data_IF_035136935063
#
_entry.id   IF_035136935063
#
_cell.length_a   1.000
_cell.length_b   1.000
_cell.length_c   1.000
_cell.angle_alpha   90.00
_cell.angle_beta   90.00
_cell.angle_gamma   90.00
#
_symmetry.space_group_name_H-M   'P 1'
#
loop_
_entity.id
_entity.type
_entity.pdbx_description
1 polymer ?
#
# COMPACT_ATOMS: atom_id res chain seq x y z
N UNK A 1 12.78 2.99 17.75
CA UNK A 1 12.38 2.53 18.85
C UNK A 1 13.44 0.96 18.61
N UNK A 2 14.43 0.78 19.00
CA UNK A 2 14.70 -0.81 18.53
C UNK A 2 14.29 -2.15 19.87
N UNK A 3 13.13 -2.82 18.79
CA UNK A 3 12.44 -3.99 19.81
C UNK A 3 13.47 -5.40 19.35
N UNK A 4 13.58 -5.60 20.48
CA UNK A 4 14.51 -7.13 20.40
C UNK A 4 13.55 -8.41 21.20
N UNK A 5 12.39 -8.27 21.39
CA UNK A 5 11.13 -9.27 21.69
C UNK A 5 10.13 -9.14 21.12
N UNK A 6 9.14 -10.19 20.95
CA UNK A 6 7.47 -9.98 20.84
C UNK A 6 6.94 -9.18 21.90
N UNK A 7 6.79 -9.44 23.47
CA UNK A 7 6.23 -8.45 24.42
C UNK A 7 6.76 -6.91 24.25
N UNK A 8 8.36 -6.56 23.94
CA UNK A 8 8.52 -5.40 23.53
C UNK A 8 7.60 -4.70 22.35
N UNK A 9 7.53 -5.75 21.22
CA UNK A 9 6.86 -4.95 20.53
C UNK A 9 5.23 -5.13 20.22
N UNK A 10 4.30 -5.95 21.59
CA UNK A 10 3.57 -5.55 21.83
C UNK A 10 2.97 -4.33 22.71
N UNK A 11 3.78 -4.33 23.60
CA UNK A 11 4.07 -3.29 24.63
C UNK A 11 4.06 -1.55 23.83
N UNK A 12 4.78 -1.85 23.20
CA UNK A 12 4.96 -0.56 21.89
C UNK A 12 3.74 -0.44 20.77
N UNK A 13 2.85 -1.18 20.98
CA UNK A 13 1.39 -1.06 20.37
C UNK A 13 0.69 -0.72 20.92
N UNK A 14 0.75 -0.96 21.99
CA UNK A 14 -0.49 -1.22 23.19
C UNK A 14 -0.35 0.83 23.82
N UNK A 15 0.85 1.03 23.66
CA UNK A 15 1.42 2.43 24.33
C UNK A 15 1.04 3.22 22.86
N UNK A 16 1.50 3.09 21.69
CA UNK A 16 1.19 3.46 20.34
C UNK A 16 -0.38 4.07 20.30
N UNK A 17 -1.25 3.29 20.58
CA UNK A 17 -2.82 2.98 20.67
C UNK A 17 -3.11 3.98 21.67
N UNK A 18 -2.67 3.97 23.44
CA UNK A 18 -3.22 4.31 23.95
C UNK A 18 -2.78 6.06 24.18
N UNK A 19 -1.88 6.59 23.35
CA UNK A 19 -2.24 7.96 22.64
C UNK A 19 -3.39 8.38 22.03
N UNK A 20 -4.10 7.68 21.51
CA UNK A 20 -4.83 7.99 20.71
C UNK A 20 -5.96 7.17 21.37
N UNK A 21 -7.29 7.79 22.10
CA UNK A 21 -8.24 7.12 22.58
C UNK A 21 -9.78 6.77 21.95
N UNK A 22 -10.20 5.88 21.73
CA UNK A 22 -11.35 5.32 21.01
C UNK A 22 -12.13 6.42 21.10
N UNK A 23 -12.43 7.32 21.53
CA UNK A 23 -13.42 8.22 21.77
C UNK A 23 -14.18 9.19 20.14
N UNK A 24 -12.75 9.20 19.71
CA UNK A 24 -13.12 9.52 17.86
C UNK A 24 -13.69 8.48 17.31
N UNK A 25 -14.05 7.41 17.37
CA UNK A 25 -14.61 6.04 17.09
C UNK A 25 -16.10 5.55 17.31
N UNK A 26 -16.36 5.95 17.93
CA UNK A 26 -18.45 5.57 18.67
C UNK A 26 -18.59 5.61 17.42
N UNK A 27 -18.46 6.51 16.14
CA UNK A 27 -20.08 6.07 14.62
C UNK A 27 -19.25 5.10 14.24
N UNK A 28 -18.20 4.54 14.31
CA UNK A 28 -17.80 3.33 13.31
C UNK A 28 -16.24 2.50 13.80
N UNK A 29 -17.22 1.47 14.83
CA UNK A 29 -16.88 0.45 15.59
C UNK A 29 -15.50 -0.51 14.96
N UNK A 30 -15.84 -0.49 13.36
CA UNK A 30 -14.93 -1.39 12.66
C UNK A 30 -13.87 -0.54 11.44
N UNK A 31 -13.53 0.89 12.03
CA UNK A 31 -12.53 1.45 11.52
C UNK A 31 -11.33 0.93 12.14
N UNK A 32 -10.40 0.26 11.83
CA UNK A 32 -9.23 0.39 12.14
C UNK A 32 -8.35 1.26 12.51
N UNK A 33 -8.04 1.84 13.48
CA UNK A 33 -7.32 3.16 13.65
C UNK A 33 -5.82 3.16 12.87
N UNK A 34 -5.10 1.76 13.22
CA UNK A 34 -3.98 2.08 12.58
C UNK A 34 -3.81 0.64 11.42
N UNK A 35 -3.12 1.45 10.85
CA UNK A 35 -2.35 0.65 9.20
C UNK A 35 -0.77 -0.17 9.49
N UNK A 36 -0.47 -0.83 9.62
CA UNK A 36 0.58 -1.64 9.29
C UNK A 36 1.20 -2.01 8.30
N UNK A 37 2.63 -1.75 7.84
CA UNK A 37 3.56 -2.37 7.08
C UNK A 37 4.62 -2.89 7.61
N UNK A 38 4.67 -4.43 7.20
CA UNK A 38 6.43 -4.76 7.66
C UNK A 38 6.94 -4.67 6.44
N UNK A 39 8.49 -4.10 6.76
CA UNK A 39 9.56 -4.20 5.45
C UNK A 39 11.03 -5.10 6.42
N UNK A 40 11.50 -6.47 5.74
CA UNK A 40 12.67 -7.28 5.81
C UNK A 40 13.88 -6.72 6.14
N UNK A 41 13.93 -5.37 5.66
CA UNK A 41 15.18 -4.53 5.79
C UNK A 41 14.75 -3.21 6.30
N UNK A 42 15.44 -2.19 7.40
CA UNK A 42 14.96 -0.85 7.90
C UNK A 42 15.96 0.15 6.56
N UNK A 43 16.06 -0.35 5.81
CA UNK A 43 16.94 0.71 4.67
C UNK A 43 15.81 0.62 3.34
N UNK A 44 14.74 -0.04 3.35
CA UNK A 44 13.42 0.00 2.70
C UNK A 44 12.97 0.96 2.85
N UNK A 45 12.08 1.37 1.64
CA UNK A 45 11.03 2.91 1.76
C UNK A 45 9.63 2.10 1.72
N UNK A 46 8.68 2.89 2.05
CA UNK A 46 7.17 3.03 1.86
C UNK A 46 7.32 3.32 0.31
N UNK A 47 7.57 2.02 -0.59
CA UNK A 47 7.48 2.74 -2.10
C UNK A 47 6.72 1.20 -2.61
N UNK A 48 5.81 1.24 -3.62
CA UNK A 48 5.36 0.07 -4.01
C UNK A 48 6.60 -0.98 -4.91
N UNK A 49 6.15 -1.88 -5.37
CA UNK A 49 7.04 -2.56 -6.19
C UNK A 49 7.74 -2.00 -7.39
N UNK A 50 6.66 -1.56 -8.04
CA UNK A 50 6.69 -0.99 -9.63
C UNK A 50 7.33 0.04 -9.79
N UNK A 51 7.86 1.12 -8.55
CA UNK A 51 8.22 2.27 -8.41
C UNK A 51 9.90 1.70 -8.12
N UNK A 52 10.28 0.69 -7.13
CA UNK A 52 11.46 0.39 -6.79
C UNK A 52 12.35 0.39 -7.91
N UNK A 53 13.37 1.31 -7.82
CA UNK A 53 14.70 1.56 -8.80
C UNK A 53 14.98 -0.26 -8.66
N UNK A 54 14.60 -1.06 -9.85
CA UNK A 54 15.76 -2.33 -9.99
C UNK A 54 17.03 -1.08 -11.28
N UNK A 55 18.16 -1.60 -10.06
CA UNK A 55 19.26 -1.71 -10.68
C UNK A 55 19.65 -2.86 -11.52
N UNK A 56 19.13 -2.94 -12.64
CA UNK A 56 19.44 -3.68 -13.38
C UNK A 56 20.99 -3.17 -14.40
N UNK A 57 21.81 -4.11 -13.89
CA UNK A 57 23.02 -3.55 -14.89
C UNK A 57 23.02 -4.53 -15.99
N UNK A 58 22.65 -3.50 -17.62
CA UNK A 58 22.99 -4.52 -18.82
C UNK A 58 24.73 -3.54 -18.93
N UNK A 59 25.63 -4.71 -19.19
CA UNK A 59 26.89 -4.19 -19.81
C UNK A 59 27.37 -3.50 -18.43
N UNK A 60 27.43 -3.50 -17.14
CA UNK A 60 28.22 -3.03 -16.09
C UNK A 60 27.40 -1.14 -15.88
N UNK A 61 26.43 -0.69 -16.80
CA UNK A 61 25.74 0.17 -16.45
C UNK A 61 24.86 0.11 -16.02
N UNK A 62 24.22 1.08 -14.16
CA UNK A 62 23.34 0.76 -13.81
C UNK A 62 22.40 1.63 -14.36
N UNK A 63 21.52 1.02 -14.94
CA UNK A 63 20.28 1.54 -15.73
C UNK A 63 18.92 2.14 -14.41
N UNK A 64 18.96 2.63 -14.15
CA UNK A 64 17.64 4.01 -13.40
C UNK A 64 16.09 3.84 -14.63
N UNK A 65 15.80 2.84 -13.52
CA UNK A 65 14.43 3.03 -14.14
C UNK A 65 13.73 4.44 -13.73
N UNK A 66 13.31 5.61 -15.21
CA UNK A 66 12.77 6.57 -15.12
C UNK A 66 11.17 6.52 -14.32
N UNK A 67 10.09 7.18 -13.60
CA UNK A 67 8.93 6.92 -12.94
C UNK A 67 7.75 6.93 -14.17
N UNK A 68 8.41 7.19 -15.29
CA UNK A 68 7.37 7.14 -16.84
C UNK A 68 7.42 5.96 -16.95
N UNK A 69 8.74 5.64 -16.94
CA UNK A 69 8.73 3.89 -17.45
C UNK A 69 8.18 3.09 -16.51
N UNK A 70 8.27 3.47 -15.41
CA UNK A 70 7.31 2.80 -14.44
C UNK A 70 5.70 2.39 -14.72
N UNK A 71 5.26 3.19 -15.08
CA UNK A 71 3.73 3.36 -15.42
C UNK A 71 3.45 2.96 -16.70
N UNK A 72 4.31 3.48 -18.02
CA UNK A 72 3.99 2.29 -18.96
C UNK A 72 4.20 1.03 -18.54
N UNK A 73 5.12 0.30 -18.14
CA UNK A 73 5.69 -0.83 -17.74
C UNK A 73 4.19 -1.52 -16.68
N UNK A 74 3.96 -0.56 -15.75
CA UNK A 74 2.72 -1.45 -15.25
C UNK A 74 1.36 -1.47 -16.16
N UNK A 75 0.79 -1.00 -17.10
CA UNK A 75 0.01 -1.21 -18.12
C UNK A 75 0.48 -2.46 -18.85
N UNK A 76 1.50 -2.43 -19.82
CA UNK A 76 1.82 -3.91 -20.61
C UNK A 76 1.70 -5.03 -19.12
N UNK A 77 2.32 -5.24 -17.97
CA UNK A 77 2.44 -5.58 -17.30
C UNK A 77 0.57 -6.03 -16.85
N UNK A 78 0.08 -5.30 -16.33
CA UNK A 78 -1.29 -5.72 -16.30
C UNK A 78 -1.78 -6.22 -17.49
N UNK A 79 -1.91 -5.84 -18.94
CA UNK A 79 -2.38 -6.42 -20.00
C UNK A 79 -1.76 -7.88 -20.15
N UNK A 80 -0.57 -8.20 -19.71
CA UNK A 80 -0.23 -9.47 -20.19
C UNK A 80 -0.84 -10.49 -19.05
N UNK A 81 -0.68 -9.87 -17.42
CA UNK A 81 -1.61 -10.55 -16.63
C UNK A 81 -3.51 -11.12 -17.43
N UNK A 82 -3.96 -9.85 -17.83
CA UNK A 82 -5.02 -9.71 -17.69
C UNK A 82 -5.85 -11.04 -19.21
N UNK A 83 -4.56 -11.18 -20.30
CA UNK A 83 -4.56 -11.83 -21.05
C UNK A 83 -4.81 -13.62 -20.67
N UNK A 84 -3.13 -13.53 -20.10
CA UNK A 84 -3.25 -14.86 -19.61
C UNK A 84 -4.09 -15.24 -18.17
N UNK A 85 -4.73 -14.88 -17.82
CA UNK A 85 -5.64 -15.47 -16.47
C UNK A 85 -6.79 -15.08 -17.27
N UNK A 86 -7.70 -14.55 -17.86
CA UNK A 86 -8.53 -14.52 -18.55
C UNK A 86 -9.66 -15.42 -19.05
N UNK A 87 -9.20 -16.85 -18.70
CA UNK A 87 -9.29 -17.87 -19.59
C UNK A 87 -10.24 -18.46 -17.55
N UNK A 88 -9.05 -18.30 -16.73
CA UNK A 88 -9.03 -18.70 -15.29
C UNK A 88 -10.31 -18.10 -14.62
N UNK A 89 -9.87 -16.60 -14.17
CA UNK A 89 -10.48 -15.20 -13.89
C UNK A 89 -11.32 -14.73 -14.12
N UNK A 90 -12.54 -14.90 -14.11
CA UNK A 90 -13.92 -14.36 -14.83
C UNK A 90 -14.63 -13.07 -14.25
N UNK A 91 -13.34 -12.32 -14.31
CA UNK A 91 -13.50 -10.78 -13.87
C UNK A 91 -14.00 -10.01 -15.36
N UNK A 92 -14.56 -9.09 -15.71
CA UNK A 92 -14.93 -8.24 -16.81
C UNK A 92 -13.71 -7.22 -17.29
N UNK A 93 -13.57 -7.54 -18.42
CA UNK A 93 -12.28 -7.19 -18.40
C UNK A 93 -12.10 -5.32 -18.71
N UNK A 94 -13.31 -4.56 -18.17
CA UNK A 94 -13.35 -3.28 -17.75
C UNK A 94 -12.80 -2.91 -16.34
N UNK A 95 -13.14 -3.86 -15.28
CA UNK A 95 -13.16 -3.82 -14.06
C UNK A 95 -11.78 -3.79 -14.01
N UNK A 96 -10.96 -2.63 -14.51
CA UNK A 96 -9.17 -2.68 -13.84
C UNK A 96 -8.64 -2.57 -12.41
N UNK A 97 -9.60 -2.38 -11.34
CA UNK A 97 -9.71 -2.59 -10.39
C UNK A 97 -8.99 -4.36 -9.81
N UNK A 98 -10.40 -4.61 -10.08
CA UNK A 98 -10.42 -5.91 -9.60
C UNK A 98 -9.05 -6.73 -10.37
N UNK A 99 -8.59 -6.30 -12.00
CA UNK A 99 -7.41 -6.84 -12.18
C UNK A 99 -6.09 -6.25 -11.71
N UNK A 100 -6.19 -5.42 -11.33
CA UNK A 100 -4.78 -5.31 -10.31
C UNK A 100 -4.89 -5.47 -9.34
N UNK A 101 -6.11 -5.99 -8.41
CA UNK A 101 -6.16 -6.23 -7.69
C UNK A 101 -5.26 -8.10 -6.95
N UNK A 102 -5.78 -8.98 -8.38
CA UNK A 102 -5.76 -9.96 -8.63
C UNK A 102 -4.24 -9.88 -9.31
N UNK A 103 -3.86 -8.72 -9.78
CA UNK A 103 -2.13 -9.19 -10.72
C UNK A 103 -1.53 -8.59 -9.17
N UNK A 104 -1.65 -7.74 -8.51
CA UNK A 104 -0.71 -7.77 -6.84
C UNK A 104 -0.74 -8.87 -6.40
N UNK A 105 -1.98 -9.51 -5.95
CA UNK A 105 -1.82 -10.79 -5.01
C UNK A 105 -1.67 -11.68 -6.13
N UNK A 106 -0.91 -12.18 -7.39
CA UNK A 106 0.37 -13.33 -7.81
C UNK A 106 1.63 -12.57 -7.97
N UNK A 107 1.46 -11.46 -7.60
CA UNK A 107 2.64 -10.83 -7.34
C UNK A 107 3.24 -9.97 -8.31
N UNK A 108 2.79 -9.70 -9.43
CA UNK A 108 2.68 -8.92 -11.13
C UNK A 108 3.06 -7.70 -10.16
N UNK A 109 3.97 -6.84 -10.39
CA UNK A 109 4.27 -5.44 -9.94
C UNK A 109 3.41 -4.20 -10.07
N UNK A 110 2.88 -3.57 -9.06
CA UNK A 110 1.43 -2.54 -9.77
C UNK A 110 1.94 -1.36 -8.55
N UNK A 111 0.99 -0.32 -8.77
CA UNK A 111 1.36 0.69 -7.49
C UNK A 111 0.21 0.23 -6.21
N UNK A 112 -0.12 -0.85 -6.07
CA UNK A 112 -0.32 -1.21 -4.92
C UNK A 112 0.69 -1.83 -3.88
N UNK A 113 0.45 -1.41 -2.64
CA UNK A 113 0.87 -1.71 -1.59
C UNK A 113 0.12 -2.39 -0.57
N UNK A 114 0.67 -3.42 -0.15
CA UNK A 114 -0.07 -4.29 0.90
C UNK A 114 -0.18 -3.59 2.09
N UNK A 115 -0.81 -3.41 3.09
CA UNK A 115 -0.86 -3.02 4.02
C UNK A 115 -1.89 -3.84 4.94
N UNK A 116 -1.80 -3.95 6.57
CA UNK A 116 -2.58 -4.77 7.06
C UNK A 116 -2.95 -4.29 8.83
N UNK A 117 -4.24 -4.14 9.01
CA UNK A 117 -4.64 -3.91 10.65
C UNK A 117 -4.26 -4.76 11.14
N UNK A 118 -3.48 -6.27 10.83
CA UNK A 118 -3.04 -7.09 12.11
C UNK A 118 -1.46 -6.37 12.25
N UNK A 119 -1.13 -6.46 13.31
CA UNK A 119 0.58 -5.97 13.93
C UNK A 119 1.30 -7.25 13.77
N UNK A 120 0.71 -8.08 14.21
CA UNK A 120 1.62 -9.46 14.10
C UNK A 120 1.78 -10.01 12.76
N UNK A 121 1.02 -9.69 11.67
CA UNK A 121 1.08 -9.84 10.61
C UNK A 121 1.92 -8.94 9.70
N UNK A 122 2.10 -7.41 10.38
CA UNK A 122 3.40 -7.19 9.82
C UNK A 122 4.62 -7.45 10.28
N UNK A 123 4.63 -8.07 11.58
CA UNK A 123 6.09 -8.23 12.70
C UNK A 123 6.21 -9.32 11.40
N UNK A 124 5.56 -9.84 11.29
CA UNK A 124 6.03 -11.36 10.11
C UNK A 124 6.43 -10.88 8.97
N UNK A 125 6.23 -9.71 8.34
CA UNK A 125 6.74 -9.90 7.41
C UNK A 125 7.94 -9.33 7.68
N UNK A 126 8.05 -7.75 8.81
CA UNK A 126 9.90 -7.43 8.86
C UNK A 126 10.11 -8.97 9.33
N UNK A 127 10.35 -9.66 9.84
CA UNK A 127 11.19 -10.77 10.20
C UNK A 127 11.60 -11.75 9.19
N UNK A 128 10.41 -12.18 8.06
CA UNK A 128 10.25 -13.43 7.07
C UNK A 128 11.20 -13.68 6.37
N UNK A 129 11.91 -12.77 5.67
CA UNK A 129 12.57 -13.13 4.44
C UNK A 129 13.85 -12.38 4.58
N UNK A 130 14.58 -11.37 5.40
CA UNK A 130 15.97 -11.36 5.96
C UNK A 130 16.11 -11.32 7.64
N UNK A 131 17.12 -12.32 7.78
CA UNK A 131 18.06 -12.68 9.57
C UNK A 131 19.11 -11.69 9.19
N UNK A 132 19.60 -10.93 8.69
CA UNK A 132 20.80 -10.70 8.91
C UNK A 132 20.89 -9.15 8.45
N UNK A 133 19.17 -8.38 8.99
CA UNK A 133 19.21 -6.87 8.74
C UNK A 133 18.05 -6.83 9.66
N UNK A 134 17.73 -5.53 10.14
CA UNK A 134 16.83 -5.48 10.98
C UNK A 134 15.72 -4.66 10.28
N UNK A 135 14.48 -5.52 10.39
CA UNK A 135 13.18 -5.16 10.25
C UNK A 135 12.73 -4.14 10.37
N UNK A 136 12.06 -3.69 10.13
CA UNK A 136 10.94 -2.01 10.46
C UNK A 136 9.28 -2.56 9.96
N UNK A 137 8.83 -1.98 11.27
CA UNK A 137 7.45 -2.04 11.10
C UNK A 137 6.87 -0.69 11.00
N UNK A 138 6.37 -0.24 10.18
CA UNK A 138 5.97 1.08 9.80
C UNK A 138 4.41 1.39 10.49
N UNK A 139 3.66 2.16 10.98
CA UNK A 139 2.44 2.21 11.55
C UNK A 139 1.61 3.48 11.44
N UNK A 140 0.79 3.61 10.45
CA UNK A 140 0.34 4.85 9.83
C UNK A 140 -1.09 4.60 10.75
N UNK A 141 -1.50 6.38 11.12
CA UNK A 141 -2.83 6.33 11.66
C UNK A 141 -4.25 6.31 10.83
N UNK A 142 -4.54 5.10 10.41
CA UNK A 142 -5.49 4.95 9.15
C UNK A 142 -6.49 6.21 9.10
N UNK A 143 -7.34 6.29 10.23
CA UNK A 143 -8.33 7.30 10.25
C UNK A 143 -8.17 8.67 10.09
N UNK A 144 -6.65 9.04 10.41
CA UNK A 144 -6.24 10.79 10.30
C UNK A 144 -5.93 10.97 9.08
N UNK A 145 -5.23 9.67 8.51
CA UNK A 145 -5.08 9.68 7.29
C UNK A 145 -6.56 9.67 6.11
N UNK A 146 -7.02 8.76 6.24
CA UNK A 146 -8.46 9.03 5.24
C UNK A 146 -9.07 9.90 5.90
N UNK A 147 -9.09 10.90 6.76
CA UNK A 147 -9.64 12.00 6.95
C UNK A 147 -8.65 13.26 6.36
N UNK A 148 -7.39 13.22 6.31
CA UNK A 148 -6.77 14.00 5.02
C UNK A 148 -6.88 13.74 3.70
N UNK A 149 -7.17 12.62 3.26
CA UNK A 149 -7.34 11.91 1.98
C UNK A 149 -8.53 12.67 1.97
N UNK A 150 -9.63 12.56 2.57
CA UNK A 150 -10.92 12.99 2.40
C UNK A 150 -11.27 14.21 2.22
N UNK A 151 -10.66 15.26 2.52
CA UNK A 151 -10.44 16.54 2.28
C UNK A 151 -9.92 16.76 1.04
N UNK A 152 -8.54 16.29 0.58
CA UNK A 152 -7.84 16.61 -0.84
C UNK A 152 -9.08 15.55 -1.80
N UNK A 153 -9.23 14.59 -1.54
CA UNK A 153 -9.85 14.10 -2.74
C UNK A 153 -11.20 14.95 -3.04
N UNK A 154 -12.21 15.35 -1.46
CA UNK A 154 -13.59 16.01 -2.17
C UNK A 154 -12.71 17.68 -2.80
N UNK A 155 -11.97 17.94 -2.49
CA UNK A 155 -11.26 18.98 -3.26
C UNK A 155 -11.06 18.74 -4.48
N UNK A 156 -10.58 18.02 -5.10
CA UNK A 156 -10.02 17.81 -6.25
C UNK A 156 -11.13 16.60 -7.26
N UNK A 157 -12.16 16.03 -6.31
CA UNK A 157 -12.78 14.83 -7.27
C UNK A 157 -14.48 14.70 -6.74
N UNK A 158 -14.93 15.98 -5.87
CA UNK A 158 -16.24 16.00 -5.28
C UNK A 158 -16.77 14.63 -4.70
N UNK A 159 -18.07 14.26 -5.44
CA UNK A 159 -18.62 13.09 -4.56
C UNK A 159 -17.91 11.57 -5.20
N UNK A 160 -17.05 11.46 -5.80
CA UNK A 160 -16.83 9.93 -6.54
C UNK A 160 -16.38 9.04 -5.33
N UNK A 161 -16.44 7.79 -5.66
CA UNK A 161 -16.14 6.78 -5.04
C UNK A 161 -14.76 6.44 -4.76
N UNK A 162 -14.30 6.15 -3.94
CA UNK A 162 -13.07 5.54 -3.45
C UNK A 162 -12.85 4.24 -4.78
N UNK A 163 -13.51 3.62 -5.05
CA UNK A 163 -13.10 2.63 -6.09
C UNK A 163 -13.22 3.29 -7.41
N UNK A 164 -14.12 4.50 -7.78
CA UNK A 164 -14.25 5.14 -8.81
C UNK A 164 -13.02 5.80 -9.79
N UNK A 165 -12.17 6.36 -8.60
CA UNK A 165 -11.49 6.93 -8.11
C UNK A 165 -9.92 6.10 -8.44
N UNK A 166 -9.64 4.97 -7.95
CA UNK A 166 -8.68 3.99 -8.08
C UNK A 166 -8.36 3.56 -9.43
N UNK A 167 -9.89 3.46 -9.51
CA UNK A 167 -10.02 2.60 -11.12
C UNK A 167 -8.78 4.04 -12.22
N UNK A 168 -10.00 5.21 -11.96
CA UNK A 168 -8.92 5.97 -12.58
C UNK A 168 -7.56 6.48 -12.71
N UNK A 169 -7.08 6.56 -11.13
CA UNK A 169 -5.48 6.29 -11.05
C UNK A 169 -4.86 5.45 -11.96
N UNK A 170 -5.69 3.87 -11.99
CA UNK A 170 -4.94 2.79 -12.92
C UNK A 170 -4.92 3.06 -14.62
N UNK A 171 -6.31 4.02 -14.67
CA UNK A 171 -5.89 4.43 -15.99
C UNK A 171 -5.45 5.55 -16.19
N UNK A 172 -4.49 5.92 -15.26
CA UNK A 172 -3.53 7.17 -15.90
C UNK A 172 -5.01 8.53 -15.99
N UNK A 173 -5.93 8.68 -15.48
CA UNK A 173 -6.81 9.49 -15.50
C UNK A 173 -6.89 10.29 -14.64
N UNK A 174 -6.47 10.57 -13.39
CA UNK A 174 -6.75 10.61 -12.33
C UNK A 174 -5.37 11.94 -12.03
N UNK A 175 -5.53 12.88 -11.10
CA UNK A 175 -4.52 13.92 -10.68
C UNK A 175 -4.05 13.98 -9.45
N UNK A 176 -4.77 12.43 -9.13
CA UNK A 176 -4.25 12.47 -7.40
C UNK A 176 -2.76 12.15 -7.06
N UNK A 177 -2.23 12.87 -6.23
CA UNK A 177 -1.06 12.65 -6.18
C UNK A 177 -0.46 11.93 -4.65
N UNK A 178 -1.30 11.68 -3.69
CA UNK A 178 -1.35 11.12 -2.61
C UNK A 178 -1.67 9.57 -2.78
N UNK A 179 -1.30 8.60 -2.10
CA UNK A 179 -1.64 7.38 -2.33
C UNK A 179 -2.98 6.85 -1.54
N UNK A 180 -4.02 6.26 -1.93
CA UNK A 180 -5.47 6.30 -1.63
C UNK A 180 -5.53 5.12 -0.89
N UNK A 181 -5.72 5.17 0.09
CA UNK A 181 -6.10 3.83 1.56
C UNK A 181 -7.14 3.34 1.20
N UNK A 182 -7.59 1.84 0.71
CA UNK A 182 -8.78 1.18 0.80
C UNK A 182 -8.83 -0.27 0.80
N UNK A 183 -9.93 -0.58 1.51
CA UNK A 183 -10.20 -1.88 1.80
C UNK A 183 -10.31 -2.96 0.42
N UNK A 184 -9.82 -3.59 0.09
CA UNK A 184 -9.55 -4.81 -1.02
C UNK A 184 -10.65 -5.62 -1.25
N UNK A 185 -11.40 -5.90 -2.27
CA UNK A 185 -12.29 -7.05 -2.07
C UNK A 185 -11.16 -8.58 -1.31
N UNK A 186 -11.79 -9.03 -0.51
CA UNK A 186 -11.16 -10.43 -0.11
C UNK A 186 -11.15 -10.99 -1.59
N UNK A 187 -10.08 -11.83 -2.00
CA UNK A 187 -9.62 -13.04 -3.04
C UNK A 187 -9.81 -14.19 -2.53
N UNK A 188 -8.82 -14.64 -1.08
CA UNK A 188 -9.27 -15.93 -0.47
C UNK A 188 -9.00 -15.35 0.86
N UNK A 189 -8.64 -15.90 1.47
CA UNK A 189 -9.24 -16.30 3.23
C UNK A 189 -7.94 -15.73 3.75
N UNK A 190 -6.61 -16.02 3.16
CA UNK A 190 -5.26 -14.88 3.64
C UNK A 190 -5.55 -14.02 3.68
N UNK A 191 -6.05 -13.12 2.56
CA UNK A 191 -6.45 -11.95 2.69
C UNK A 191 -7.30 -11.20 3.88
N UNK A 192 -8.20 -11.61 3.99
CA UNK A 192 -8.91 -11.87 5.29
C UNK A 192 -8.55 -11.80 6.74
N UNK A 193 -7.57 -13.06 6.58
CA UNK A 193 -6.71 -13.41 8.19
C UNK A 193 -5.98 -12.34 8.37
N UNK A 194 -5.46 -12.23 7.03
CA UNK A 194 -4.52 -10.59 7.54
C UNK A 194 -5.13 -9.55 7.87
N UNK A 195 -6.12 -9.15 7.95
CA UNK A 195 -6.78 -8.00 7.94
C UNK A 195 -6.21 -7.10 6.45
N UNK A 196 -6.51 -7.08 5.37
CA UNK A 196 -5.48 -6.92 4.00
C UNK A 196 -6.08 -5.01 4.10
N UNK A 197 -5.17 -4.24 4.09
CA UNK A 197 -5.19 -2.83 3.13
C UNK A 197 -4.55 -3.10 2.01
N UNK A 198 -4.94 -2.07 1.45
CA UNK A 198 -4.15 -1.15 -0.07
C UNK A 198 -4.07 0.15 0.19
N UNK A 199 -2.88 0.09 -0.04
CA UNK A 199 -2.30 1.46 -0.54
C UNK A 199 -2.28 1.86 -1.50
N UNK A 200 -2.40 2.67 -2.78
CA UNK A 200 -2.47 2.82 -4.27
C UNK A 200 -1.57 4.29 -4.20
N UNK A 201 -0.61 4.04 -4.74
CA UNK A 201 0.00 5.23 -5.62
C UNK A 201 -0.73 6.08 -6.60
N UNK A 202 -0.93 7.53 -6.09
CA UNK A 202 -1.35 7.92 -7.09
C UNK A 202 0.23 8.14 -8.71
N UNK A 203 -0.28 9.85 -9.13
CA UNK A 203 0.76 10.71 -9.93
C UNK A 203 2.45 10.39 -9.23
N UNK A 204 2.60 11.24 -7.93
CA UNK A 204 3.27 11.31 -7.53
C UNK A 204 4.26 9.86 -6.56
N UNK A 205 5.27 9.63 -7.35
CA UNK A 205 6.01 7.95 -7.42
C UNK A 205 7.12 8.73 -6.25
N UNK A 206 7.19 8.94 -4.99
CA UNK A 206 7.86 9.23 -3.98
C UNK A 206 7.25 7.86 -3.12
N UNK A 207 8.17 8.08 -1.40
CA UNK A 207 8.02 7.31 -0.53
C UNK A 207 6.83 7.97 0.00
N UNK A 208 5.98 7.23 0.91
CA UNK A 208 5.46 7.89 1.80
C UNK A 208 5.58 8.20 2.82
N UNK A 209 6.70 7.63 3.80
CA UNK A 209 7.19 8.86 4.75
C UNK A 209 7.88 10.44 4.37
N UNK A 210 8.21 10.36 2.83
CA UNK A 210 8.50 11.68 2.32
C UNK A 210 7.40 12.48 1.85
N UNK A 211 6.47 11.91 1.82
CA UNK A 211 5.14 12.75 1.17
C UNK A 211 4.68 13.34 2.93
N UNK A 212 4.43 12.42 3.52
CA UNK A 212 3.95 13.18 4.94
C UNK A 212 4.86 13.94 5.90
N UNK A 213 6.59 13.81 5.72
CA UNK A 213 7.33 14.51 5.81
C UNK A 213 7.02 16.12 5.44
N UNK A 214 6.89 16.13 3.96
CA UNK A 214 6.97 17.66 3.42
C UNK A 214 5.30 18.33 3.76
N UNK A 215 4.45 17.64 3.97
CA UNK A 215 2.82 18.16 4.89
C UNK A 215 2.85 18.44 5.95
N UNK A 216 4.19 17.80 7.02
CA UNK A 216 4.03 18.28 8.75
C UNK A 216 2.39 17.16 8.51
N UNK A 217 2.14 15.93 8.32
CA UNK A 217 1.29 15.17 8.96
C UNK A 217 2.08 13.65 9.58
N UNK A 218 2.66 13.97 10.24
CA UNK A 218 3.44 12.95 10.89
C UNK A 218 3.18 12.72 12.07
#
# INVERSE_FOLDING_TARGET
HYISSLGQYLESIEKLKSYYPAEVFLNNPTANQFVYRGLCDQAYTLLPGIFRQQTDTVDGHAITNDTYLAWAKEKDLLKSFMHEASGTLKIPTDDLLHWAEYAQHYGVPTRFMDCSSNPLAALYFACRDKITTDGTVWLLHGTNYKRFLGRYIKEENGNKKIQEIIGEIIKGASNIEYPVLYTPYYVDARMSAQGSYFMVWGTLCQPLERMLSADNLQ
#
